data_IF_512086283568
#
_entry.id   IF_512086283568
#
_cell.length_a   1.000
_cell.length_b   1.000
_cell.length_c   1.000
_cell.angle_alpha   90.00
_cell.angle_beta   90.00
_cell.angle_gamma   90.00
#
_symmetry.space_group_name_H-M   'P 1'
#
loop_
_entity.id
_entity.type
_entity.pdbx_description
1 polymer ?
#
# COMPACT_ATOMS: atom_id res chain seq x y z
N UNK A 1 -5.56 -10.22 -4.14
CA UNK A 1 -5.41 -8.46 -4.11
C UNK A 1 -5.75 -7.62 -3.18
N UNK A 2 -4.87 -6.91 -1.96
CA UNK A 2 -5.90 -6.30 -1.13
C UNK A 2 -5.27 -4.63 -1.22
N UNK A 3 -6.39 -4.12 -1.70
CA UNK A 3 -6.20 -2.59 -1.83
C UNK A 3 -6.27 -1.30 -0.83
N UNK A 4 -5.06 -0.93 -0.12
CA UNK A 4 -5.02 -0.05 1.37
C UNK A 4 -4.88 1.40 1.09
N UNK A 5 -5.62 1.37 -0.89
CA UNK A 5 -5.55 3.14 -0.74
C UNK A 5 -7.03 4.00 -0.18
N UNK A 6 -7.08 4.91 0.30
CA UNK A 6 -7.83 5.70 1.00
C UNK A 6 -8.79 6.10 -0.42
N UNK A 7 -8.92 6.65 -1.46
CA UNK A 7 -9.40 6.81 -2.85
C UNK A 7 -8.85 6.07 -3.55
N UNK A 8 -9.51 5.02 -4.53
CA UNK A 8 -9.06 4.27 -5.81
C UNK A 8 -9.36 5.09 -7.20
N UNK A 9 -10.08 6.03 -7.52
CA UNK A 9 -9.58 6.98 -8.03
C UNK A 9 -8.44 7.47 -8.72
N UNK A 10 -7.81 7.24 -9.72
CA UNK A 10 -6.48 8.23 -9.98
C UNK A 10 -6.41 8.78 -11.05
N UNK A 11 -5.52 9.87 -10.88
CA UNK A 11 -5.70 10.48 -11.95
C UNK A 11 -3.90 10.76 -13.11
N UNK A 12 -4.03 10.82 -14.37
CA UNK A 12 -3.23 10.55 -15.45
C UNK A 12 -3.46 9.40 -15.91
N UNK A 13 -3.00 9.20 -17.54
CA UNK A 13 -3.34 8.22 -18.05
C UNK A 13 -2.34 6.94 -17.55
N UNK A 14 -1.33 6.77 -17.46
CA UNK A 14 -0.49 6.40 -17.00
C UNK A 14 -0.71 5.30 -15.40
N UNK A 15 -1.93 6.04 -14.61
CA UNK A 15 -2.69 5.47 -13.47
C UNK A 15 -3.47 4.67 -14.24
N UNK A 16 -4.45 4.99 -15.50
CA UNK A 16 -5.77 4.81 -15.20
C UNK A 16 -6.05 2.97 -15.22
N UNK A 17 -4.98 2.55 -15.12
CA UNK A 17 -5.01 1.03 -14.97
C UNK A 17 -5.59 0.43 -13.39
N UNK A 18 -5.32 1.28 -12.44
CA UNK A 18 -5.52 1.44 -11.07
C UNK A 18 -6.58 1.74 -10.58
N UNK A 19 -7.43 2.87 -11.53
CA UNK A 19 -9.22 3.31 -11.71
C UNK A 19 -9.80 1.93 -11.01
N UNK A 20 -10.59 1.87 -10.03
CA UNK A 20 -11.29 0.88 -9.10
C UNK A 20 -11.76 -0.03 -10.18
N UNK A 21 -12.83 0.32 -10.69
CA UNK A 21 -13.86 -0.48 -11.65
C UNK A 21 -12.96 -1.61 -13.13
N UNK A 22 -11.80 -0.80 -13.56
CA UNK A 22 -11.54 -0.98 -14.41
C UNK A 22 -10.23 -2.09 -13.82
N UNK A 23 -9.36 -2.05 -12.59
CA UNK A 23 -8.55 -2.91 -11.73
C UNK A 23 -9.56 -4.22 -11.19
N UNK A 24 -10.79 -3.84 -11.25
CA UNK A 24 -11.27 -4.83 -10.08
C UNK A 24 -11.73 -5.96 -11.71
N UNK A 25 -12.13 -5.20 -12.60
CA UNK A 25 -12.18 -6.12 -14.01
C UNK A 25 -11.50 -6.62 -14.62
N UNK A 26 -10.35 -6.17 -14.79
CA UNK A 26 -8.98 -7.04 -14.93
C UNK A 26 -8.48 -8.19 -14.01
N UNK A 27 -8.87 -7.77 -12.71
CA UNK A 27 -8.32 -8.56 -11.69
C UNK A 27 -9.42 -10.10 -12.04
N UNK A 28 -10.36 -9.79 -12.12
CA UNK A 28 -11.34 -10.89 -12.33
C UNK A 28 -11.21 -11.95 -13.06
N UNK A 29 -10.43 -11.18 -14.63
CA UNK A 29 -10.45 -11.71 -15.67
C UNK A 29 -9.00 -12.89 -15.90
N UNK A 30 -8.20 -12.32 -14.60
CA UNK A 30 -6.84 -13.24 -13.95
C UNK A 30 -7.29 -14.24 -12.70
N UNK A 31 -8.68 -13.81 -12.11
CA UNK A 31 -9.02 -15.44 -11.63
C UNK A 31 -8.78 -14.77 -10.32
N UNK A 32 -8.13 -13.36 -9.89
CA UNK A 32 -7.83 -12.76 -9.06
C UNK A 32 -8.68 -12.39 -8.00
N UNK A 33 -9.14 -12.38 -6.70
CA UNK A 33 -9.93 -11.76 -5.52
C UNK A 33 -9.21 -10.22 -5.51
N UNK A 34 -10.19 -9.59 -5.20
CA UNK A 34 -9.98 -7.98 -4.85
C UNK A 34 -10.56 -7.85 -3.54
N UNK A 35 -9.88 -7.04 -2.53
CA UNK A 35 -10.61 -7.04 -1.51
C UNK A 35 -10.04 -4.99 -1.10
N UNK A 36 -11.19 -4.40 -0.94
CA UNK A 36 -10.71 -3.28 -0.50
C UNK A 36 -10.23 -3.11 1.03
N UNK A 37 -9.92 -2.81 1.45
CA UNK A 37 -9.47 -2.46 3.22
C UNK A 37 -8.91 -0.67 3.80
N UNK A 38 -9.93 0.08 3.31
CA UNK A 38 -9.65 1.40 3.44
C UNK A 38 -9.10 1.62 4.57
N UNK A 39 -9.59 0.62 5.89
CA UNK A 39 -9.21 0.88 7.22
C UNK A 39 -7.58 1.37 7.54
N UNK A 40 -7.06 0.39 6.34
CA UNK A 40 -5.50 0.71 6.23
C UNK A 40 -4.58 1.72 5.68
N UNK A 41 -5.51 2.04 4.98
CA UNK A 41 -4.95 3.78 4.47
C UNK A 41 -4.74 4.38 5.40
N UNK A 42 -3.58 5.57 5.13
CA UNK A 42 -3.17 6.51 6.37
C UNK A 42 -4.46 7.96 6.27
N UNK A 43 -4.54 7.99 7.34
CA UNK A 43 -6.11 9.01 7.38
C UNK A 43 -5.95 10.47 6.87
N UNK A 44 -6.26 10.93 6.82
CA UNK A 44 -6.13 12.49 5.67
C UNK A 44 -5.10 13.41 5.82
N UNK A 45 -5.27 13.61 7.65
CA UNK A 45 -4.28 14.21 8.65
C UNK A 45 -2.49 13.55 8.58
N UNK A 46 -2.52 12.59 8.18
CA UNK A 46 -1.61 12.29 8.29
C UNK A 46 -0.51 12.41 6.78
N UNK A 47 -1.43 12.00 5.56
CA UNK A 47 -1.02 12.58 4.36
C UNK A 47 -0.78 13.88 4.06
N UNK A 48 -1.71 15.06 4.63
CA UNK A 48 -1.25 16.56 5.16
C UNK A 48 0.14 16.34 5.81
N UNK A 49 0.45 15.96 7.16
CA UNK A 49 1.69 15.80 7.14
C UNK A 49 2.92 15.62 6.54
N UNK A 50 3.05 14.70 5.47
CA UNK A 50 3.73 14.21 4.81
C UNK A 50 3.81 15.00 3.79
N UNK A 51 2.55 15.69 2.74
CA UNK A 51 2.65 16.87 2.23
C UNK A 51 3.11 17.88 2.50
N UNK A 52 3.03 18.54 3.60
CA UNK A 52 3.93 19.34 3.89
C UNK A 52 5.33 19.12 4.25
N UNK A 53 5.93 17.57 4.73
CA UNK A 53 7.46 17.49 4.71
C UNK A 53 8.04 17.52 3.02
N UNK A 54 7.40 16.97 2.19
CA UNK A 54 7.74 16.87 0.83
C UNK A 54 7.65 18.36 0.44
N UNK A 55 6.58 19.23 0.92
CA UNK A 55 7.32 20.93 0.50
C UNK A 55 8.43 21.13 1.13
N UNK A 56 8.41 20.79 2.22
CA UNK A 56 9.39 21.44 3.13
C UNK A 56 10.98 21.17 2.53
N UNK A 57 11.38 20.25 2.27
CA UNK A 57 12.18 19.45 1.00
C UNK A 57 12.08 19.45 0.24
N UNK A 58 11.21 20.26 -0.74
CA UNK A 58 11.05 20.42 -1.93
C UNK A 58 10.84 19.51 -2.89
N UNK A 59 10.52 18.32 -2.45
CA UNK A 59 10.04 17.13 -3.27
C UNK A 59 8.74 16.24 -3.78
N UNK A 60 9.10 16.77 -4.70
CA UNK A 60 7.60 16.36 -5.63
C UNK A 60 7.51 14.85 -5.54
N UNK A 61 5.78 15.14 -4.58
CA UNK A 61 5.25 13.62 -4.63
C UNK A 61 5.90 11.74 -5.03
N UNK A 62 5.73 12.23 -6.43
CA UNK A 62 5.71 11.08 -7.16
C UNK A 62 7.53 10.88 -7.45
N UNK A 63 8.64 11.78 -7.04
CA UNK A 63 9.95 11.99 -6.69
C UNK A 63 10.09 11.24 -5.27
N UNK A 64 9.18 11.10 -4.83
CA UNK A 64 9.80 10.64 -3.12
C UNK A 64 10.44 9.22 -2.90
N UNK A 65 11.30 9.15 -2.18
CA UNK A 65 11.63 7.99 -2.08
C UNK A 65 11.90 7.17 -0.97
N UNK A 66 11.07 8.04 0.31
CA UNK A 66 11.18 7.61 1.83
C UNK A 66 9.85 8.28 2.17
N UNK A 67 9.18 7.58 3.23
CA UNK A 67 8.13 8.80 4.15
C UNK A 67 9.04 9.43 4.82
N UNK A 68 8.46 10.12 5.64
CA UNK A 68 8.96 11.52 6.72
C UNK A 68 8.84 10.84 7.99
N UNK A 69 9.70 10.94 9.08
CA UNK A 69 9.42 9.88 10.25
C UNK A 69 8.40 9.90 11.32
N UNK A 70 7.73 11.31 10.65
CA UNK A 70 6.24 11.69 11.07
C UNK A 70 5.23 10.94 10.70
N UNK A 71 5.58 11.04 9.41
CA UNK A 71 4.19 9.96 8.81
C UNK A 71 4.86 8.72 9.48
N UNK A 72 5.65 7.98 9.48
CA UNK A 72 5.66 6.48 9.91
C UNK A 72 5.51 5.91 11.09
N UNK A 73 5.77 7.29 11.65
CA UNK A 73 5.63 6.92 13.19
C UNK A 73 4.16 6.95 13.61
N UNK A 74 3.56 7.91 12.93
CA UNK A 74 2.07 8.54 13.11
C UNK A 74 1.15 7.28 12.24
N UNK A 75 1.42 6.69 11.44
CA UNK A 75 0.90 5.31 10.74
C UNK A 75 1.24 4.49 11.44
N UNK A 76 2.42 4.03 12.47
CA UNK A 76 2.56 3.24 13.01
C UNK A 76 1.65 3.12 14.58
N UNK A 77 1.26 4.20 15.07
CA UNK A 77 0.62 4.69 15.99
C UNK A 77 -1.01 4.54 15.80
N UNK A 78 -1.43 4.96 14.39
CA UNK A 78 -2.73 5.34 14.34
C UNK A 78 -3.66 3.77 13.14
N UNK A 79 -2.47 3.05 12.87
CA UNK A 79 -3.01 1.88 11.96
C UNK A 79 -2.58 1.04 12.66
N UNK A 80 -1.19 0.59 13.30
CA UNK A 80 -0.52 -0.49 13.03
C UNK A 80 -0.11 -0.94 14.96
N UNK A 81 -0.82 -0.06 16.18
CA UNK A 81 -0.42 -0.44 17.03
C UNK A 81 -1.24 -1.27 17.30
N UNK A 82 -2.70 -1.58 17.15
CA UNK A 82 -3.62 -2.47 17.60
C UNK A 82 -4.26 -3.37 16.21
N UNK A 83 -3.29 -3.54 15.47
CA UNK A 83 -3.33 -4.05 14.06
C UNK A 83 -2.96 -5.93 14.55
N UNK A 84 -4.17 -6.82 14.39
CA UNK A 84 -3.66 -8.12 14.55
C UNK A 84 -3.39 -8.56 13.40
N UNK A 85 -2.39 -9.32 12.92
CA UNK A 85 -1.31 -9.30 11.42
C UNK A 85 -2.28 -11.20 11.41
N UNK A 86 -2.38 -11.70 12.70
CA UNK A 86 -2.97 -12.92 11.95
C UNK A 86 -4.70 -13.03 11.63
N UNK A 87 -5.11 -12.33 12.45
CA UNK A 87 -6.97 -11.78 12.15
C UNK A 87 -6.68 -11.34 10.89
N UNK A 88 -6.26 -10.38 10.00
CA UNK A 88 -5.96 -9.83 8.35
C UNK A 88 -5.94 -11.30 7.95
N UNK A 89 -4.66 -12.17 8.06
CA UNK A 89 -4.38 -13.05 7.23
C UNK A 89 -5.40 -13.83 7.30
N UNK A 90 -5.99 -14.37 8.55
CA UNK A 90 -7.57 -14.99 8.20
C UNK A 90 -8.45 -14.82 7.61
N UNK A 91 -9.03 -13.62 7.34
CA UNK A 91 -9.51 -12.52 6.99
C UNK A 91 -9.52 -12.37 5.56
N UNK A 92 -8.76 -13.12 5.02
CA UNK A 92 -8.37 -13.05 3.14
C UNK A 92 -8.89 -14.71 3.34
N UNK A 93 -9.20 -15.36 4.46
CA UNK A 93 -9.34 -16.54 3.52
C UNK A 93 -8.40 -17.84 3.51
N UNK A 94 -9.02 -19.00 3.55
CA UNK A 94 -7.67 -20.21 3.83
C UNK A 94 -7.15 -20.45 2.44
N UNK A 95 -7.69 -20.41 1.12
CA UNK A 95 -7.53 -20.17 -0.12
C UNK A 95 -6.21 -19.47 -0.21
N UNK A 96 -6.06 -18.23 0.60
CA UNK A 96 -5.00 -17.21 0.55
C UNK A 96 -3.65 -17.87 0.23
N UNK A 97 -3.33 -17.65 -0.86
CA UNK A 97 -1.37 -18.23 -0.81
C UNK A 97 -0.86 -16.69 -0.68
N UNK A 98 -0.81 -15.91 -1.76
CA UNK A 98 0.09 -14.58 -2.21
C UNK A 98 -0.99 -13.58 -2.33
N UNK A 99 -0.75 -12.69 -1.33
CA UNK A 99 -1.68 -11.04 -1.36
C UNK A 99 -0.47 -10.19 -1.46
N UNK A 100 -1.30 -9.43 -2.71
CA UNK A 100 -0.06 -8.16 -3.09
C UNK A 100 -0.94 -7.19 -2.32
N UNK A 101 -0.77 -6.15 -1.53
CA UNK A 101 -1.27 -4.52 -1.03
C UNK A 101 -0.62 -3.88 -2.20
N UNK A 102 -1.90 -3.72 -2.48
CA UNK A 102 -1.96 -2.42 -3.87
C UNK A 102 -2.00 -0.99 -2.86
N UNK A 103 -0.55 0.28 -3.41
CA UNK A 103 -1.09 1.09 -3.79
C UNK A 103 -0.47 1.64 -4.80
N UNK A 104 -0.12 3.37 -4.69
CA UNK A 104 0.15 4.00 -6.44
C UNK A 104 1.41 4.45 -6.09
N UNK A 105 1.83 4.80 -5.11
CA UNK A 105 3.74 4.71 -5.11
C UNK A 105 4.30 3.96 -5.47
N UNK A 106 5.36 4.39 -6.42
CA UNK A 106 6.01 4.11 -7.10
C UNK A 106 7.09 3.23 -5.94
N UNK A 107 7.88 3.42 -5.14
CA UNK A 107 9.00 3.59 -4.16
C UNK A 107 8.71 2.60 -3.25
N UNK A 108 8.72 1.48 -2.85
CA UNK A 108 8.17 1.11 -1.40
C UNK A 108 8.42 1.81 -0.08
N UNK A 109 9.59 2.23 -0.34
CA UNK A 109 10.22 3.66 1.17
C UNK A 109 8.72 4.42 1.02
N UNK A 110 8.85 4.92 -0.21
CA UNK A 110 7.60 6.18 -0.16
C UNK A 110 6.34 5.91 0.05
N UNK A 111 6.19 4.89 0.77
CA UNK A 111 4.52 4.01 0.97
C UNK A 111 4.07 3.56 2.04
N UNK A 112 3.21 3.58 2.61
CA UNK A 112 2.70 2.70 3.68
C UNK A 112 2.61 1.11 3.44
N UNK A 113 2.60 0.59 2.20
CA UNK A 113 2.45 -0.23 1.78
C UNK A 113 3.93 -1.28 2.58
N UNK A 114 4.79 -0.40 2.71
CA UNK A 114 6.06 -1.24 2.85
C UNK A 114 5.74 -1.20 4.56
N UNK A 115 5.35 -0.31 5.17
CA UNK A 115 5.01 -0.45 6.63
C UNK A 115 4.22 -1.96 7.14
N UNK A 116 3.20 -1.74 6.39
CA UNK A 116 1.96 -2.87 7.19
C UNK A 116 2.68 -4.01 6.60
N UNK A 117 3.50 -4.60 4.98
CA UNK A 117 4.15 -5.63 5.00
C UNK A 117 5.23 -5.91 6.01
N UNK A 118 6.46 -4.90 6.33
CA UNK A 118 7.27 -4.92 7.52
C UNK A 118 6.36 -5.58 8.80
N UNK A 119 5.43 -4.78 9.23
CA UNK A 119 4.79 -5.18 10.39
C UNK A 119 3.70 -6.64 10.43
N UNK A 120 3.40 -7.19 9.01
CA UNK A 120 3.01 -8.75 8.86
C UNK A 120 4.31 -9.76 9.12
N UNK A 121 5.49 -9.20 8.37
CA UNK A 121 6.81 -9.68 8.45
C UNK A 121 7.06 -10.21 9.67
N UNK A 122 7.31 -9.30 10.92
CA UNK A 122 7.61 -8.91 11.95
C UNK A 122 6.73 -9.99 12.95
N UNK A 123 5.41 -9.66 12.87
CA UNK A 123 4.68 -10.27 14.05
C UNK A 123 4.60 -12.07 13.03
N UNK A 124 4.79 -12.56 12.07
CA UNK A 124 4.39 -13.42 11.08
C UNK A 124 5.54 -14.49 11.24
N UNK A 125 7.05 -13.90 10.98
CA UNK A 125 8.40 -14.15 10.81
C UNK A 125 8.52 -15.64 9.34
N UNK A 126 8.84 -16.72 9.57
CA UNK A 126 9.21 -17.40 8.84
C UNK A 126 7.97 -17.80 8.14
N UNK A 127 6.77 -17.70 8.61
CA UNK A 127 5.09 -17.84 7.87
C UNK A 127 4.95 -17.36 6.48
N UNK A 128 5.53 -15.97 6.34
CA UNK A 128 5.60 -15.37 5.33
C UNK A 128 6.91 -14.65 4.78
N UNK A 129 6.89 -14.53 3.22
CA UNK A 129 8.13 -14.21 2.29
C UNK A 129 7.63 -12.98 1.89
N UNK A 130 8.38 -11.53 2.09
CA UNK A 130 7.59 -10.31 1.45
C UNK A 130 8.98 -10.20 0.69
N UNK A 131 7.98 -9.79 -0.20
CA UNK A 131 8.50 -9.04 -1.84
C UNK A 131 8.05 -7.80 -2.49
N UNK A 132 8.97 -7.08 -2.32
CA UNK A 132 8.33 -5.69 -2.90
C UNK A 132 8.50 -5.68 -4.05
N UNK A 133 7.28 -5.30 -4.99
CA UNK A 133 7.53 -5.16 -6.92
C UNK A 133 7.12 -3.97 -6.70
N UNK A 134 8.37 -3.61 -7.72
CA UNK A 134 8.23 -2.05 -8.70
C UNK A 134 7.96 -2.48 -9.98
N UNK A 135 7.39 -1.05 -10.55
CA UNK A 135 7.67 -1.61 -12.19
C UNK A 135 8.59 -1.84 -12.97
N UNK A 136 9.10 -3.02 -13.65
CA UNK A 136 9.92 -2.73 -14.19
C UNK A 136 10.13 -1.64 -15.52
N UNK A 137 11.15 -1.06 -15.22
CA UNK A 137 11.37 -0.40 -16.82
C UNK A 137 10.85 -0.72 -17.93
N UNK A 138 10.15 -0.22 -18.50
CA UNK A 138 10.47 -0.56 -20.20
C UNK A 138 11.45 -0.27 -20.77
N UNK A 139 12.05 -1.88 -21.24
CA UNK A 139 13.20 -2.26 -22.48
C UNK A 139 13.43 -1.05 -22.94
N UNK A 140 14.86 -0.03 -22.99
CA UNK A 140 14.97 1.25 -23.79
C UNK A 140 14.53 0.21 -25.26
#
# INVERSE_FOLDING_TARGET
MCDIRWRRGVRGAEYAFANSARLQARLGELGIRYLHRRELAPAPALRRRQAEADKTEKTAKRKRLALSDAFIAGYRQEHLADFDSRQFIEGLGAEARVVALLCVEREPGACHRSLLAERLQQDLGAAIELAHLTPSQPAA
#
